data_IF_761250809964
#
_entry.id   IF_761250809964
#
_cell.length_a   1.000
_cell.length_b   1.000
_cell.length_c   1.000
_cell.angle_alpha   90.00
_cell.angle_beta   90.00
_cell.angle_gamma   90.00
#
_symmetry.space_group_name_H-M   'P 1'
#
loop_
_entity.id
_entity.type
_entity.pdbx_description
1 polymer ?
#
# COMPACT_ATOMS: atom_id res chain seq x y z
N UNK A 1 -36.22 -36.64 -37.53
CA UNK A 1 -34.46 -36.75 -36.36
C UNK A 1 -33.57 -35.47 -36.58
N UNK A 2 -34.05 -34.45 -35.35
CA UNK A 2 -33.51 -33.12 -35.20
C UNK A 2 -32.17 -33.47 -34.11
N UNK A 3 -30.88 -32.71 -34.30
CA UNK A 3 -29.83 -33.68 -33.55
C UNK A 3 -29.94 -31.64 -33.29
N UNK A 4 -30.00 -31.71 -31.68
CA UNK A 4 -29.52 -30.13 -30.89
C UNK A 4 -28.45 -30.34 -31.00
N UNK A 5 -27.58 -29.69 -31.22
CA UNK A 5 -26.04 -29.81 -30.35
C UNK A 5 -26.00 -28.62 -29.56
N UNK A 6 -25.52 -29.24 -28.15
CA UNK A 6 -25.44 -28.02 -27.18
C UNK A 6 -23.96 -27.47 -27.21
N UNK A 7 -24.04 -25.90 -27.73
CA UNK A 7 -22.94 -25.11 -27.50
C UNK A 7 -22.37 -24.85 -26.38
N UNK A 8 -21.40 -25.66 -25.96
CA UNK A 8 -21.12 -25.57 -24.68
C UNK A 8 -20.23 -23.67 -24.86
N UNK A 9 -20.28 -22.78 -24.76
CA UNK A 9 -20.10 -21.66 -24.45
C UNK A 9 -19.19 -21.43 -23.53
N UNK A 10 -18.35 -22.20 -23.37
CA UNK A 10 -17.11 -21.71 -22.89
C UNK A 10 -16.42 -20.42 -22.62
N UNK A 11 -17.70 -18.81 -22.29
CA UNK A 11 -16.47 -18.04 -21.96
C UNK A 11 -15.77 -17.82 -20.97
N UNK A 12 -14.71 -17.76 -21.52
CA UNK A 12 -13.10 -17.59 -20.54
C UNK A 12 -13.25 -16.21 -19.65
N UNK A 13 -13.13 -16.67 -18.39
CA UNK A 13 -13.52 -15.51 -17.34
C UNK A 13 -11.88 -14.70 -18.18
N UNK A 14 -11.86 -14.14 -18.54
CA UNK A 14 -10.51 -12.70 -18.85
C UNK A 14 -11.21 -11.42 -17.35
N UNK A 15 -11.38 -12.16 -16.17
CA UNK A 15 -11.30 -11.14 -15.27
C UNK A 15 -10.31 -10.73 -15.59
N UNK A 16 -9.59 -10.01 -16.63
CA UNK A 16 -8.11 -8.93 -16.21
C UNK A 16 -8.88 -7.66 -15.85
N UNK A 17 -9.43 -8.13 -14.49
CA UNK A 17 -9.74 -6.38 -13.86
C UNK A 17 -8.25 -6.03 -13.95
N UNK A 18 -8.00 -4.78 -14.25
CA UNK A 18 -6.10 -3.64 -13.72
C UNK A 18 -6.91 -4.04 -12.36
N UNK A 19 -5.82 -5.47 -12.06
CA UNK A 19 -5.50 -5.57 -10.05
C UNK A 19 -4.17 -4.40 -10.25
N UNK A 20 -4.68 -3.13 -9.76
CA UNK A 20 -4.02 -2.72 -8.45
C UNK A 20 -3.10 -3.39 -7.95
N UNK A 21 -1.51 -3.21 -7.78
CA UNK A 21 -0.89 -4.49 -6.87
C UNK A 21 -1.57 -4.70 -5.48
N UNK A 22 -1.35 -5.61 -4.88
CA UNK A 22 -2.04 -6.50 -3.81
C UNK A 22 -1.16 -5.45 -2.37
N UNK A 23 -0.10 -5.10 -2.58
CA UNK A 23 0.78 -4.19 -1.76
C UNK A 23 -0.22 -2.54 -1.56
N UNK A 24 -0.45 -2.22 -2.53
CA UNK A 24 -0.75 -0.68 -2.86
C UNK A 24 -2.21 -1.17 -2.18
N UNK A 25 -3.12 -1.99 -2.84
CA UNK A 25 -4.61 -2.52 -2.52
C UNK A 25 -4.88 -2.49 -0.26
N UNK A 26 -3.51 -2.97 0.40
CA UNK A 26 -3.16 -3.38 1.65
C UNK A 26 -3.16 -1.83 2.01
N UNK A 27 -2.44 -0.81 1.49
CA UNK A 27 -2.55 0.64 2.04
C UNK A 27 -3.65 1.34 1.81
N UNK A 28 -4.16 0.97 0.62
CA UNK A 28 -5.89 1.63 0.11
C UNK A 28 -6.87 1.19 1.25
N UNK A 29 -7.06 0.02 1.72
CA UNK A 29 -7.73 -0.42 2.72
C UNK A 29 -7.61 -0.03 4.22
N UNK A 30 -6.35 0.10 4.37
CA UNK A 30 -5.43 0.57 5.46
C UNK A 30 -6.04 2.16 5.86
N UNK A 31 -5.97 2.92 4.75
CA UNK A 31 -6.92 4.37 4.97
C UNK A 31 -8.11 4.72 4.77
N UNK A 32 -8.52 3.62 4.38
CA UNK A 32 -10.02 3.24 4.42
C UNK A 32 -11.02 2.74 5.92
N UNK A 33 -10.21 2.01 6.13
CA UNK A 33 -10.69 1.59 7.45
C UNK A 33 -10.12 2.25 8.65
N UNK A 34 -9.03 3.57 8.62
CA UNK A 34 -8.86 5.10 9.17
C UNK A 34 -10.04 6.02 9.70
N UNK A 35 -10.53 5.83 7.86
CA UNK A 35 -12.38 6.88 8.35
C UNK A 35 -13.07 6.38 8.87
N UNK A 36 -13.41 5.08 8.87
CA UNK A 36 -14.50 4.81 9.79
C UNK A 36 -14.04 4.80 11.86
N UNK A 37 -12.62 5.09 11.84
CA UNK A 37 -12.04 5.80 13.08
C UNK A 37 -12.19 4.13 14.05
N UNK A 38 -11.97 3.32 13.33
CA UNK A 38 -11.90 1.77 13.93
C UNK A 38 -10.46 1.32 13.82
N UNK A 39 -9.69 1.31 15.38
CA UNK A 39 -8.19 1.62 15.85
C UNK A 39 -8.25 -0.10 15.62
N UNK A 40 -8.88 -0.81 15.84
CA UNK A 40 -9.21 -2.24 15.62
C UNK A 40 -8.69 -2.96 14.43
N UNK A 41 -9.27 -2.06 13.55
CA UNK A 41 -9.43 -2.42 11.94
C UNK A 41 -8.38 -1.81 11.72
N UNK A 42 -7.97 -0.83 11.69
CA UNK A 42 -6.48 -0.39 11.69
C UNK A 42 -5.70 -0.92 11.76
N UNK A 43 -5.14 -1.76 13.11
CA UNK A 43 -4.11 -2.31 13.36
C UNK A 43 -3.85 -3.33 12.94
N UNK A 44 -5.18 -3.80 12.57
CA UNK A 44 -4.71 -5.53 11.80
C UNK A 44 -3.82 -5.30 10.46
N UNK A 45 -3.64 -4.03 10.12
CA UNK A 45 -2.92 -4.04 8.44
C UNK A 45 -1.26 -3.37 9.03
N UNK A 46 -1.15 -3.49 10.46
CA UNK A 46 0.61 -3.51 11.03
C UNK A 46 1.17 -4.54 11.20
N UNK A 47 2.33 -4.73 11.72
CA UNK A 47 3.22 -5.60 12.53
C UNK A 47 2.94 -4.96 14.41
N UNK A 48 3.12 -5.72 14.77
CA UNK A 48 2.84 -5.48 16.46
C UNK A 48 4.19 -5.02 16.72
N UNK A 49 5.68 -5.04 16.25
CA UNK A 49 7.01 -4.23 16.42
C UNK A 49 6.89 -2.90 16.14
N UNK A 50 6.00 -2.37 14.49
CA UNK A 50 5.21 -1.12 14.54
C UNK A 50 4.23 -0.35 15.31
N UNK A 51 2.97 -1.90 15.94
CA UNK A 51 2.45 -1.05 16.99
C UNK A 51 3.07 -0.97 18.32
N UNK A 52 4.11 -1.40 18.39
CA UNK A 52 4.83 -1.08 20.12
C UNK A 52 5.31 0.03 20.07
N UNK A 53 5.89 0.80 18.64
CA UNK A 53 6.21 2.23 18.61
C UNK A 53 5.00 3.52 18.45
N UNK A 54 4.36 2.81 17.41
CA UNK A 54 3.18 3.50 16.93
C UNK A 54 1.48 3.26 17.67
N UNK A 55 0.93 4.11 18.22
CA UNK A 55 -0.63 3.30 18.91
C UNK A 55 -1.75 3.30 17.66
N UNK A 56 -2.36 2.67 17.77
CA UNK A 56 -3.16 2.19 16.60
C UNK A 56 -4.22 3.38 16.50
N UNK A 57 -4.29 4.22 17.75
CA UNK A 57 -5.40 5.60 17.80
C UNK A 57 -4.73 6.35 17.15
N UNK A 58 -3.29 6.71 17.12
CA UNK A 58 -2.29 8.01 16.14
C UNK A 58 -2.23 7.27 14.76
N UNK A 59 -1.95 7.02 14.80
CA UNK A 59 -2.38 6.02 13.13
C UNK A 59 -3.95 6.12 12.61
N UNK A 60 -5.02 5.19 13.19
CA UNK A 60 -6.16 6.25 12.76
C UNK A 60 -6.11 7.15 12.45
N UNK A 61 -6.02 8.83 13.67
CA UNK A 61 -6.02 9.76 13.30
C UNK A 61 -5.59 10.14 12.36
N UNK A 62 -4.16 9.87 11.85
CA UNK A 62 -3.28 10.91 10.86
C UNK A 62 -3.12 9.91 9.71
N UNK A 63 -3.73 8.64 9.74
CA UNK A 63 -3.72 8.20 8.21
C UNK A 63 -5.74 8.87 7.91
N UNK A 64 -6.38 9.36 8.81
CA UNK A 64 -7.65 9.72 8.68
C UNK A 64 -7.50 10.88 8.29
N UNK A 65 -6.49 11.59 8.79
CA UNK A 65 -6.65 13.55 7.93
C UNK A 65 -5.65 13.54 6.77
N UNK A 66 -4.62 12.36 6.45
CA UNK A 66 -4.26 12.39 5.14
C UNK A 66 -5.44 12.42 4.02
N UNK A 67 -6.02 11.24 4.65
CA UNK A 67 -7.43 11.21 3.66
C UNK A 67 -8.15 12.21 3.75
N UNK A 68 -8.43 13.10 4.15
CA UNK A 68 -9.35 14.07 4.79
C UNK A 68 -9.13 15.28 4.05
N UNK A 69 -7.64 15.60 4.12
CA UNK A 69 -6.41 16.57 3.33
C UNK A 69 -6.25 16.00 1.77
N UNK A 70 -6.90 14.99 0.76
CA UNK A 70 -6.96 14.24 -0.57
C UNK A 70 -8.25 14.32 -0.74
N UNK A 71 -9.21 14.44 -0.28
CA UNK A 71 -10.63 14.24 -0.18
C UNK A 71 -11.15 12.76 -0.52
N UNK A 72 -10.28 11.90 0.10
CA UNK A 72 -10.59 10.47 -0.40
C UNK A 72 -9.78 9.57 -0.64
N UNK A 73 -9.57 8.56 -0.60
CA UNK A 73 -8.12 7.85 -0.79
C UNK A 73 -8.19 7.36 -2.15
N UNK A 74 -9.24 7.46 -3.32
CA UNK A 74 -8.86 7.83 -3.85
C UNK A 74 -8.06 8.73 -4.79
N UNK A 75 -7.91 9.70 -4.01
CA UNK A 75 -7.13 10.95 -4.85
C UNK A 75 -5.67 11.12 -4.06
N UNK A 76 -5.62 9.81 -3.25
CA UNK A 76 -4.17 9.71 -2.46
C UNK A 76 -3.04 9.42 -3.65
N UNK A 77 -3.16 9.00 -4.79
CA UNK A 77 -2.28 8.54 -5.97
C UNK A 77 -1.34 7.24 -5.38
N UNK A 78 -2.09 6.59 -4.59
CA UNK A 78 -1.45 5.48 -3.98
C UNK A 78 -0.11 4.72 -5.33
N UNK A 79 0.56 4.47 -5.03
CA UNK A 79 1.55 3.49 -6.43
C UNK A 79 2.31 2.98 -5.75
N UNK A 80 2.78 1.87 -6.20
CA UNK A 80 4.06 1.08 -5.60
C UNK A 80 5.12 0.83 -6.30
N UNK A 81 6.39 1.50 -5.86
CA UNK A 81 7.69 1.66 -6.60
C UNK A 81 8.37 0.25 -7.30
N UNK A 82 8.74 0.20 -8.38
CA UNK A 82 9.85 -0.99 -8.40
C UNK A 82 11.08 -0.52 -8.48
N UNK A 83 12.11 -1.13 -8.04
CA UNK A 83 13.55 -1.21 -8.19
C UNK A 83 13.89 0.13 -8.96
N UNK A 84 13.68 -0.20 -10.01
CA UNK A 84 14.04 0.61 -11.24
C UNK A 84 13.47 2.13 -11.12
N UNK A 85 12.60 2.60 -10.26
CA UNK A 85 12.14 4.09 -9.87
C UNK A 85 12.91 4.24 -8.51
N UNK A 86 13.69 3.70 -8.08
CA UNK A 86 13.97 4.21 -6.32
C UNK A 86 15.75 4.36 -6.67
N UNK A 87 16.32 5.51 -6.31
CA UNK A 87 17.38 4.89 -6.13
C UNK A 87 18.02 4.19 -5.44
N UNK A 88 19.01 3.72 -6.09
CA UNK A 88 19.97 2.81 -5.18
C UNK A 88 20.92 2.87 -3.90
N UNK A 89 20.60 3.66 -3.15
CA UNK A 89 21.02 4.34 -1.71
C UNK A 89 19.65 4.13 -0.85
N UNK A 90 18.56 4.28 -1.52
CA UNK A 90 17.41 4.26 -0.57
C UNK A 90 17.38 2.11 -0.84
N UNK A 91 17.28 1.98 -1.89
CA UNK A 91 17.21 0.47 -2.43
C UNK A 91 17.88 -0.64 -1.18
N UNK A 92 19.67 -0.12 -1.04
CA UNK A 92 20.29 -0.68 -0.23
C UNK A 92 20.08 -0.19 1.07
N UNK A 93 19.34 0.38 1.62
CA UNK A 93 19.09 0.93 3.01
C UNK A 93 17.75 -0.05 3.33
N UNK A 94 16.77 -0.50 2.14
CA UNK A 94 15.77 -1.53 2.81
C UNK A 94 15.93 -2.31 2.62
N UNK A 95 16.98 -3.28 1.76
CA UNK A 95 17.89 -4.00 2.11
C UNK A 95 18.81 -4.75 2.91
N UNK A 96 19.19 -4.05 3.96
CA UNK A 96 20.19 -3.76 4.55
C UNK A 96 19.23 -4.21 5.70
N UNK A 97 17.80 -3.54 6.06
CA UNK A 97 17.15 -3.53 6.90
C UNK A 97 15.96 -4.81 7.19
N UNK A 98 15.73 -4.96 5.63
CA UNK A 98 14.59 -6.34 5.71
C UNK A 98 15.13 -7.82 4.94
N UNK A 99 16.32 -7.73 4.58
CA UNK A 99 17.09 -8.60 3.97
C UNK A 99 16.23 -9.30 2.35
N UNK A 100 16.03 -10.51 2.56
CA UNK A 100 15.50 -10.96 1.68
C UNK A 100 14.24 -11.30 2.03
N UNK A 101 13.25 -11.05 2.83
CA UNK A 101 12.06 -10.98 2.52
C UNK A 101 11.26 -10.17 1.23
N UNK A 102 10.11 -10.44 1.21
CA UNK A 102 8.95 -10.13 -0.16
C UNK A 102 8.43 -8.77 0.21
N UNK A 103 9.62 -7.33 0.04
CA UNK A 103 8.89 -6.46 0.61
C UNK A 103 8.56 -5.47 -0.27
N UNK A 104 7.87 -4.45 -0.51
CA UNK A 104 7.36 -4.06 -1.40
C UNK A 104 7.39 -2.25 -0.81
N UNK A 105 7.39 -1.32 -1.57
CA UNK A 105 7.32 0.00 -1.32
C UNK A 105 6.11 0.88 -1.73
N UNK A 106 5.31 1.35 -0.85
CA UNK A 106 4.03 2.17 -1.39
C UNK A 106 4.38 3.28 -0.97
N UNK A 107 4.10 4.36 -1.75
CA UNK A 107 4.00 6.13 -1.71
C UNK A 107 2.31 6.52 -2.04
N UNK A 108 2.26 7.09 -0.73
CA UNK A 108 0.81 7.28 -0.88
C UNK A 108 0.95 9.07 -0.67
N UNK A 109 0.62 10.28 -1.46
CA UNK A 109 0.48 11.37 -1.25
C UNK A 109 -0.52 12.04 -0.74
N UNK A 110 -0.77 12.46 0.56
CA UNK A 110 -1.49 12.52 1.75
C UNK A 110 -1.87 14.37 1.45
N UNK A 111 -0.62 15.25 0.99
CA UNK A 111 -1.33 16.44 0.74
C UNK A 111 -0.44 17.03 -0.73
N UNK A 112 -0.16 18.45 -0.51
CA UNK A 112 0.44 19.04 -1.62
C UNK A 112 1.66 19.49 -1.84
N UNK A 113 2.19 18.77 -0.61
CA UNK A 113 3.64 18.78 -0.43
C UNK A 113 4.30 17.87 0.32
N UNK A 114 3.74 16.74 0.92
CA UNK A 114 3.92 15.62 1.68
C UNK A 114 3.58 14.31 1.12
N UNK A 115 4.15 13.21 0.97
CA UNK A 115 4.08 12.27 0.83
C UNK A 115 4.53 10.83 1.95
N UNK A 116 3.92 9.72 2.47
CA UNK A 116 4.64 8.54 2.90
C UNK A 116 4.75 7.47 2.46
N UNK A 117 5.75 6.98 2.71
CA UNK A 117 6.29 5.91 2.36
C UNK A 117 5.95 4.82 2.81
N UNK A 118 5.75 3.80 2.41
CA UNK A 118 5.24 2.53 3.49
C UNK A 118 5.99 1.31 2.83
N UNK A 119 6.99 0.54 4.10
CA UNK A 119 6.98 -0.70 3.51
C UNK A 119 6.09 -1.73 4.00
N UNK A 120 6.27 -2.40 3.37
CA UNK A 120 4.99 -3.63 3.46
C UNK A 120 5.77 -4.55 2.94
N UNK A 121 5.84 -5.76 4.15
CA UNK A 121 6.35 -7.33 3.92
C UNK A 121 5.07 -8.16 3.65
N UNK A 122 5.32 -9.81 2.29
CA UNK A 122 4.57 -10.20 2.63
C UNK A 122 4.55 -11.44 3.91
N UNK A 123 3.71 -11.23 4.75
CA UNK A 123 3.79 -12.44 5.70
C UNK A 123 3.42 -13.49 5.31
N UNK A 124 3.14 -14.31 6.11
CA UNK A 124 2.40 -15.98 5.59
C UNK A 124 1.01 -15.99 4.73
N UNK A 125 -0.06 -14.77 5.32
CA UNK A 125 -1.05 -15.20 5.06
C UNK A 125 -2.18 -13.63 4.51
N UNK A 126 -1.28 -12.68 4.47
CA UNK A 126 -1.56 -11.28 4.46
C UNK A 126 -0.29 -10.70 4.11
N UNK A 127 -0.57 -9.50 3.35
CA UNK A 127 0.83 -8.19 3.32
C UNK A 127 0.30 -7.76 4.55
N UNK A 128 1.67 -7.51 5.41
CA UNK A 128 1.70 -6.36 6.70
C UNK A 128 2.41 -5.09 6.26
N UNK A 129 1.73 -3.87 6.87
CA UNK A 129 2.63 -2.83 6.67
C UNK A 129 3.73 -2.69 8.05
N UNK A 130 5.20 -2.59 7.87
CA UNK A 130 6.15 -2.49 8.98
C UNK A 130 7.31 -1.62 9.22
N UNK A 131 6.87 -0.56 8.33
CA UNK A 131 7.19 0.67 8.57
C UNK A 131 6.74 2.13 7.63
N UNK A 132 6.50 3.20 7.87
CA UNK A 132 6.05 4.52 7.51
C UNK A 132 7.73 5.23 7.45
N UNK A 133 7.87 6.43 6.32
CA UNK A 133 8.63 7.81 6.45
C UNK A 133 7.54 8.63 5.45
N UNK A 134 7.46 9.89 6.28
CA UNK A 134 7.19 10.99 6.13
C UNK A 134 7.45 12.09 5.42
N UNK A 135 7.45 12.59 4.45
CA UNK A 135 8.66 13.24 3.67
C UNK A 135 7.70 14.46 2.71
N UNK A 136 8.77 15.60 3.02
CA UNK A 136 8.63 16.15 1.69
C UNK A 136 8.70 16.00 0.24
N UNK A 137 7.95 16.55 -0.66
CA UNK A 137 8.10 16.35 -2.24
C UNK A 137 9.83 16.18 -2.35
N UNK A 138 10.29 17.33 -1.51
CA UNK A 138 12.10 17.42 -2.06
C UNK A 138 12.54 16.64 -1.74
N UNK A 139 12.53 16.01 -0.72
CA UNK A 139 12.96 14.73 0.13
C UNK A 139 13.08 13.79 -0.45
N UNK A 140 11.87 13.24 -0.86
CA UNK A 140 10.96 12.14 -1.70
C UNK A 140 11.92 12.16 -2.92
N UNK A 141 12.17 13.22 -3.61
CA UNK A 141 13.01 13.08 -4.76
C UNK A 141 13.78 13.32 -5.04
N UNK A 142 14.79 13.52 -4.13
CA UNK A 142 16.41 13.35 -3.54
C UNK A 142 16.21 12.24 -3.30
N UNK A 143 16.00 11.67 -2.23
CA UNK A 143 16.32 10.36 -1.47
C UNK A 143 15.57 9.11 -1.83
N UNK A 144 14.19 9.46 -2.41
CA UNK A 144 13.36 7.73 -2.92
C UNK A 144 13.62 8.09 -4.38
N UNK A 145 13.55 8.33 -4.95
CA UNK A 145 12.99 8.35 -6.65
C UNK A 145 14.50 8.94 -7.64
N UNK A 146 14.56 7.75 -8.15
CA UNK A 146 15.87 7.87 -9.57
C UNK A 146 15.12 8.54 -10.45
#
# INVERSE_FOLDING_TARGET
MKKILPIILCIPLLLVGCLSPTSVKVVADAYEAAIVEDDELVARYFSEEYLAQHSAEELTQEMAEDVRNRYGVNMMNLKELRNKEMQDSYLKEVEKQYGNDDWHIVVAQTNDQEVVVWTIIRGEASYILVNSDRMSFDRYNEEVIS
#
